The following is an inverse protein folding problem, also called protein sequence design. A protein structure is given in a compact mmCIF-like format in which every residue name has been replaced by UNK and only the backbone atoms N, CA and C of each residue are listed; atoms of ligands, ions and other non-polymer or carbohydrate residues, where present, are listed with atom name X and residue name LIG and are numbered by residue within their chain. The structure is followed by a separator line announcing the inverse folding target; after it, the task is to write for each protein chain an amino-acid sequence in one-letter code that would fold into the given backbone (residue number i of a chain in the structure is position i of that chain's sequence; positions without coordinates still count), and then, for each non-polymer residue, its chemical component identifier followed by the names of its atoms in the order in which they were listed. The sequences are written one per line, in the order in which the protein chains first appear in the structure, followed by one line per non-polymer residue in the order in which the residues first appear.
data_IF_089599791807
#
_entry.id   IF_089599791807
#
_cell.length_a   1.000
_cell.length_b   1.000
_cell.length_c   1.000
_cell.angle_alpha   90.00
_cell.angle_beta   90.00
_cell.angle_gamma   90.00
#
_symmetry.space_group_name_H-M   'P 1'
#
loop_
_entity.id
_entity.type
_entity.pdbx_description
1 polymer ?
#
# COMPACT_ATOMS: atom_id res chain seq x y z
N UNK A 1 10.48 32.29 -23.65
CA UNK A 1 9.92 32.78 -22.16
C UNK A 1 8.46 31.90 -22.72
N UNK A 2 8.80 30.90 -22.05
CA UNK A 2 7.87 30.08 -21.66
C UNK A 2 6.10 30.71 -21.12
N UNK A 3 5.16 30.44 -21.77
CA UNK A 3 3.68 30.64 -21.69
C UNK A 3 3.13 30.04 -20.55
N UNK A 4 3.30 29.76 -19.41
CA UNK A 4 2.01 28.68 -18.59
C UNK A 4 0.85 29.09 -18.92
N UNK A 5 0.52 28.22 -19.48
CA UNK A 5 -0.90 27.95 -20.16
C UNK A 5 -1.76 27.19 -18.77
N UNK A 6 -2.14 27.88 -17.70
CA UNK A 6 -3.19 27.35 -16.72
C UNK A 6 -4.49 26.66 -17.12
N UNK A 7 -4.61 25.96 -16.58
CA UNK A 7 -5.57 24.97 -16.44
C UNK A 7 -6.81 25.63 -16.59
N UNK A 8 -7.63 25.74 -18.04
CA UNK A 8 -9.50 26.23 -17.91
C UNK A 8 -10.24 25.76 -16.28
N UNK A 9 -10.80 26.76 -16.02
CA UNK A 9 -11.48 26.73 -14.89
C UNK A 9 -12.38 25.60 -14.82
N UNK A 10 -13.26 25.28 -16.69
CA UNK A 10 -13.89 24.48 -16.85
C UNK A 10 -12.74 22.89 -16.51
N UNK A 11 -11.63 22.45 -16.82
CA UNK A 11 -11.01 21.47 -17.18
C UNK A 11 -10.57 20.89 -15.31
N UNK A 12 -10.69 22.37 -14.47
CA UNK A 12 -10.48 21.97 -13.17
C UNK A 12 -11.38 21.39 -12.48
N UNK A 13 -12.85 21.46 -13.01
CA UNK A 13 -14.00 21.56 -12.10
C UNK A 13 -14.26 19.93 -12.94
N UNK A 14 -14.00 19.17 -14.22
CA UNK A 14 -14.08 18.02 -14.59
C UNK A 14 -13.64 16.94 -13.94
N UNK A 15 -12.02 17.25 -14.00
CA UNK A 15 -10.75 16.82 -12.84
C UNK A 15 -10.89 16.63 -11.46
N UNK A 16 -11.43 17.70 -10.79
CA UNK A 16 -12.22 17.25 -9.59
C UNK A 16 -13.68 16.12 -9.30
N UNK A 17 -14.20 16.21 -10.49
CA UNK A 17 -15.75 15.44 -10.25
C UNK A 17 -15.36 14.35 -10.57
N UNK A 18 -14.64 13.86 -11.69
CA UNK A 18 -13.49 12.42 -11.74
C UNK A 18 -13.00 12.16 -10.81
N UNK A 19 -12.11 12.66 -9.68
CA UNK A 19 -11.17 12.73 -8.75
C UNK A 19 -11.97 12.15 -7.54
N UNK A 20 -13.24 13.01 -7.28
CA UNK A 20 -14.67 12.57 -6.33
C UNK A 20 -15.28 11.27 -6.69
N UNK A 21 -15.40 11.15 -7.95
CA UNK A 21 -16.04 9.87 -8.36
C UNK A 21 -15.29 8.60 -8.33
N UNK A 22 -14.20 8.51 -8.69
CA UNK A 22 -13.62 7.39 -8.18
C UNK A 22 -13.36 7.11 -6.92
N UNK A 23 -12.76 8.36 -6.34
CA UNK A 23 -13.03 8.15 -4.63
C UNK A 23 -13.91 7.70 -3.74
N UNK A 24 -14.96 7.46 -4.35
CA UNK A 24 -16.23 7.17 -4.07
C UNK A 24 -16.34 5.82 -4.64
N UNK A 25 -16.33 5.30 -5.90
CA UNK A 25 -16.04 3.73 -6.09
C UNK A 25 -15.28 2.82 -5.53
N UNK A 26 -14.20 3.47 -5.24
CA UNK A 26 -12.84 2.93 -4.52
C UNK A 26 -13.34 2.71 -2.87
N UNK A 27 -14.16 3.63 -2.39
CA UNK A 27 -14.91 3.45 -1.25
C UNK A 27 -15.87 2.45 -1.17
N UNK A 28 -16.41 2.22 -1.98
CA UNK A 28 -17.40 1.01 -2.08
C UNK A 28 -17.20 -0.11 -2.13
N UNK A 29 -15.79 -0.76 -3.15
CA UNK A 29 -15.26 -1.76 -3.16
C UNK A 29 -14.82 -2.81 -1.70
N UNK A 30 -14.41 -2.00 -0.36
CA UNK A 30 -13.76 -1.78 0.57
C UNK A 30 -14.97 -2.47 1.42
N UNK A 31 -16.73 -2.89 1.11
CA UNK A 31 -17.36 -3.74 2.25
C UNK A 31 -17.20 -5.17 2.52
N UNK A 32 -15.63 -5.70 2.66
CA UNK A 32 -15.56 -7.07 2.33
C UNK A 32 -14.96 -7.20 3.80
N UNK A 33 -15.69 -7.13 5.08
CA UNK A 33 -15.01 -7.31 6.41
C UNK A 33 -14.77 -8.79 6.65
N UNK A 34 -13.93 -9.49 6.50
CA UNK A 34 -13.43 -9.91 7.22
C UNK A 34 -12.92 -9.71 9.15
N UNK A 35 -13.41 -9.56 10.06
CA UNK A 35 -12.39 -9.17 11.46
C UNK A 35 -11.61 -10.80 11.69
N UNK A 36 -10.31 -10.92 11.33
CA UNK A 36 -9.91 -11.61 12.42
C UNK A 36 -9.36 -11.17 14.05
N UNK A 37 -9.11 -11.91 14.22
CA UNK A 37 -9.22 -11.07 16.39
C UNK A 37 -8.24 -10.00 16.32
N UNK A 38 -7.90 -9.20 16.94
CA UNK A 38 -7.03 -8.57 17.22
C UNK A 38 -6.20 -9.24 18.42
N UNK A 39 -4.77 -9.97 18.41
CA UNK A 39 -4.52 -10.34 19.16
C UNK A 39 -3.64 -9.56 19.46
N UNK A 40 -3.01 -8.56 20.60
CA UNK A 40 -1.62 -7.92 21.17
C UNK A 40 -1.52 -8.72 22.02
N UNK A 41 -0.73 -9.63 21.64
CA UNK A 41 0.02 -11.03 22.27
C UNK A 41 1.34 -10.34 22.73
N UNK A 42 1.33 -9.46 24.07
CA UNK A 42 2.81 -9.80 24.78
C UNK A 42 3.16 -11.58 24.88
N UNK A 43 4.21 -11.73 24.22
CA UNK A 43 5.03 -12.84 24.00
C UNK A 43 4.17 -13.89 24.11
N UNK A 44 4.59 -14.90 23.16
CA UNK A 44 3.93 -16.48 23.36
C UNK A 44 3.23 -16.85 22.32
N UNK A 45 2.75 -16.87 21.03
CA UNK A 45 1.71 -17.24 20.49
C UNK A 45 2.30 -17.47 19.02
N UNK A 46 3.63 -17.99 18.79
CA UNK A 46 4.48 -17.88 17.34
C UNK A 46 3.97 -18.59 16.02
N UNK A 47 3.10 -17.75 15.57
CA UNK A 47 2.84 -17.96 13.84
C UNK A 47 2.87 -16.86 13.09
N UNK A 48 2.81 -16.83 12.32
CA UNK A 48 2.43 -15.38 10.93
C UNK A 48 1.50 -15.05 10.81
N UNK A 49 0.95 -14.08 10.73
CA UNK A 49 -0.42 -13.00 10.76
C UNK A 49 -0.86 -13.54 9.79
N UNK A 50 -2.25 -13.59 10.02
CA UNK A 50 -3.41 -13.61 8.65
C UNK A 50 -3.17 -12.50 8.00
N UNK A 51 -2.77 -11.14 8.27
CA UNK A 51 -2.63 -9.91 7.38
C UNK A 51 -2.75 -10.42 6.03
N UNK A 52 -3.54 -9.27 5.03
CA UNK A 52 -3.15 -9.01 3.59
C UNK A 52 -2.98 -7.88 2.71
N UNK A 53 -1.87 -8.16 2.34
CA UNK A 53 -1.83 -6.61 1.79
C UNK A 53 -2.14 -6.51 0.35
N UNK A 54 -2.72 -5.51 -0.56
CA UNK A 54 -2.23 -5.41 -1.40
C UNK A 54 -1.35 -4.25 -1.96
N UNK A 55 -1.27 -4.35 -3.58
CA UNK A 55 -0.28 -3.23 -4.67
C UNK A 55 -1.20 -2.92 -5.32
N UNK A 56 -1.33 -1.45 -5.51
CA UNK A 56 -1.62 -1.19 -6.42
C UNK A 56 -0.91 -0.05 -7.01
N UNK A 57 -0.95 0.41 -8.58
CA UNK A 57 -0.19 0.84 -9.60
C UNK A 57 -0.77 2.30 -9.15
N UNK A 58 -0.18 3.69 -8.82
CA UNK A 58 -0.35 4.93 -9.26
C UNK A 58 0.14 5.64 -10.41
N UNK A 59 -0.49 5.80 -11.62
CA UNK A 59 -0.42 6.66 -12.52
C UNK A 59 -0.09 8.19 -12.01
N UNK A 60 1.18 8.60 -12.03
CA UNK A 60 1.93 10.27 -12.23
C UNK A 60 2.05 10.81 -13.63
N UNK A 61 1.99 12.26 -13.51
CA UNK A 61 2.59 13.23 -14.54
C UNK A 61 4.23 12.57 -15.24
N UNK A 62 5.03 12.47 -13.47
CA UNK A 62 6.22 12.29 -14.04
C UNK A 62 6.63 10.84 -14.01
N UNK A 63 5.81 9.67 -14.13
CA UNK A 63 6.20 8.30 -14.05
C UNK A 63 5.44 8.04 -13.29
N UNK A 64 5.41 6.44 -12.66
CA UNK A 64 4.45 5.33 -11.62
C UNK A 64 4.78 5.40 -10.14
N UNK A 65 3.98 4.62 -9.65
CA UNK A 65 4.36 4.93 -7.83
C UNK A 65 3.23 3.34 -7.69
N UNK A 66 3.71 2.81 -6.37
CA UNK A 66 2.90 1.56 -5.84
C UNK A 66 1.91 2.18 -4.46
N UNK A 67 1.13 1.83 -4.94
CA UNK A 67 0.19 2.40 -3.23
C UNK A 67 0.23 1.13 -2.87
N UNK A 68 0.54 0.07 -1.92
CA UNK A 68 0.55 -0.94 -0.62
C UNK A 68 -0.30 -0.31 0.32
N UNK A 69 -1.51 -1.63 0.55
CA UNK A 69 -2.37 -0.96 1.63
C UNK A 69 -2.88 -2.22 2.56
N UNK A 70 -3.03 -2.23 3.59
CA UNK A 70 -3.03 -2.93 4.26
C UNK A 70 -4.64 -3.49 4.16
N UNK A 71 -4.78 -4.41 3.41
CA UNK A 71 -6.32 -5.12 3.26
C UNK A 71 -7.38 -5.04 4.32
N UNK A 72 -6.60 -6.04 5.23
CA UNK A 72 -7.14 -7.00 6.19
C UNK A 72 -6.53 -7.90 6.53
N UNK A 73 -6.97 -8.81 8.02
CA UNK A 73 -6.19 -10.02 8.56
C UNK A 73 -5.80 -9.37 10.05
N UNK A 74 -5.02 -9.71 10.73
CA UNK A 74 -4.41 -9.46 11.47
C UNK A 74 -3.38 -7.88 11.69
N UNK A 75 -3.66 -7.01 12.78
CA UNK A 75 -2.63 -6.10 12.60
C UNK A 75 -1.15 -6.42 12.90
N UNK A 76 -0.55 -5.82 12.11
CA UNK A 76 1.01 -6.35 12.09
C UNK A 76 2.10 -5.01 13.13
N UNK A 77 3.08 -5.32 13.55
CA UNK A 77 4.35 -4.84 13.84
C UNK A 77 4.49 -4.02 12.16
N UNK A 78 4.96 -2.75 12.43
CA UNK A 78 5.45 -2.57 11.10
C UNK A 78 6.42 -2.80 10.72
N UNK A 79 7.55 -2.75 12.04
CA UNK A 79 9.08 -2.93 11.99
C UNK A 79 9.48 -4.81 11.30
N UNK A 80 8.34 -5.37 11.49
CA UNK A 80 8.18 -7.07 11.33
C UNK A 80 7.65 -6.90 9.75
N UNK A 81 7.31 -6.23 8.79
CA UNK A 81 6.65 -5.68 7.65
C UNK A 81 8.28 -5.65 6.84
N UNK A 82 8.44 -5.97 6.21
CA UNK A 82 9.72 -5.81 4.71
C UNK A 82 9.29 -5.69 3.57
N UNK A 83 9.26 -4.30 3.00
CA UNK A 83 8.92 -4.52 1.80
C UNK A 83 10.15 -4.89 0.34
N UNK A 84 9.89 -5.57 -0.56
CA UNK A 84 10.68 -6.24 -1.89
C UNK A 84 10.44 -5.12 -3.00
N UNK A 85 11.04 -5.17 -3.96
CA UNK A 85 11.11 -4.86 -5.27
C UNK A 85 11.85 -5.71 -6.04
N UNK A 86 11.37 -6.12 -6.81
CA UNK A 86 12.17 -7.67 -7.43
C UNK A 86 12.59 -8.64 -7.01
N UNK A 87 12.27 -8.85 -5.58
CA UNK A 87 12.65 -9.97 -4.67
C UNK A 87 14.10 -9.02 -3.67
N UNK A 88 14.47 -8.04 -3.73
CA UNK A 88 15.48 -7.34 -3.05
C UNK A 88 15.15 -6.47 -2.07
N UNK A 89 14.94 -6.54 -0.72
CA UNK A 89 14.43 -6.25 0.35
C UNK A 89 14.94 -4.36 -0.15
N UNK A 90 13.82 -3.60 0.00
CA UNK A 90 14.23 -2.23 0.23
C UNK A 90 13.61 -1.40 1.53
N UNK A 91 13.19 -2.05 2.47
CA UNK A 91 13.25 -1.93 4.14
C UNK A 91 12.07 -2.25 4.68
N UNK A 92 12.06 -2.21 5.93
CA UNK A 92 10.86 -2.37 6.76
C UNK A 92 9.85 -1.18 6.05
N UNK A 93 8.67 -1.31 7.10
CA UNK A 93 7.10 -0.28 6.38
C UNK A 93 7.34 1.02 7.37
N UNK A 94 8.30 1.09 8.29
CA UNK A 94 8.28 2.10 9.38
C UNK A 94 9.51 3.12 8.30
N UNK A 95 10.66 2.63 8.23
CA UNK A 95 11.37 2.91 7.57
C UNK A 95 11.35 3.65 6.21
N UNK A 96 10.14 2.93 5.61
CA UNK A 96 9.39 3.40 3.95
C UNK A 96 8.16 4.28 4.25
N UNK A 97 8.58 5.32 5.29
CA UNK A 97 7.64 6.18 5.76
C UNK A 97 5.57 5.45 5.81
N UNK A 98 5.24 4.07 6.22
CA UNK A 98 4.20 3.85 5.78
C UNK A 98 3.55 4.25 7.20
N UNK A 99 2.01 4.35 6.74
CA UNK A 99 0.95 4.61 7.99
C UNK A 99 0.76 3.84 8.95
N UNK A 100 0.58 4.36 10.30
CA UNK A 100 0.62 3.54 11.63
C UNK A 100 2.20 3.15 11.95
N UNK A 101 2.70 4.27 12.52
CA UNK A 101 4.38 3.71 12.73
C UNK A 101 4.30 2.99 14.23
N UNK A 102 3.47 2.90 14.58
CA UNK A 102 3.26 1.95 16.24
C UNK A 102 2.46 0.28 15.69
N UNK A 103 1.78 0.50 14.50
CA UNK A 103 0.50 -0.69 14.32
C UNK A 103 0.07 -0.40 12.68
N UNK A 104 0.31 -1.87 12.31
CA UNK A 104 -0.20 -1.76 10.34
C UNK A 104 -1.39 -2.38 11.13
N UNK A 105 -2.58 -1.29 10.60
CA UNK A 105 -4.03 -2.05 10.41
C UNK A 105 -4.59 -1.87 8.71
N UNK A 106 -5.74 -2.22 8.89
CA UNK A 106 -6.46 -2.13 7.73
C UNK A 106 -6.81 -0.71 7.48
N UNK A 107 -6.65 -0.79 6.29
CA UNK A 107 -6.51 0.93 5.46
C UNK A 107 -5.36 1.75 6.10
N UNK A 108 -4.23 1.42 6.66
CA UNK A 108 -3.21 1.81 6.32
C UNK A 108 -2.37 1.83 5.22
N UNK A 109 -1.33 2.51 4.80
CA UNK A 109 -1.12 2.90 2.94
C UNK A 109 0.55 2.82 3.82
N UNK A 110 1.39 2.68 2.11
CA UNK A 110 2.48 3.20 1.76
C UNK A 110 2.36 3.60 0.89
N UNK A 111 3.08 4.58 0.49
CA UNK A 111 3.29 4.90 -1.17
C UNK A 111 5.06 4.64 -1.20
N UNK A 112 4.99 4.15 -2.92
CA UNK A 112 6.63 3.89 -3.06
C UNK A 112 6.68 4.71 -4.42
N UNK A 113 7.43 5.73 -4.60
CA UNK A 113 7.87 7.00 -5.57
C UNK A 113 8.94 6.17 -6.43
N UNK A 114 9.76 5.47 -6.77
CA UNK A 114 11.37 4.33 -7.36
C UNK A 114 10.58 3.62 -7.58
N UNK A 115 10.32 3.30 -8.20
CA UNK A 115 9.27 1.77 -9.25
C UNK A 115 8.96 2.11 -10.07
N UNK A 116 8.96 1.03 -11.08
CA UNK A 116 9.11 0.68 -12.82
C UNK A 116 8.18 -0.01 -13.19
N UNK A 117 7.28 0.26 -14.41
CA UNK A 117 6.61 -0.76 -14.98
C UNK A 117 6.96 -2.37 -15.15
N UNK A 118 6.66 -2.96 -14.38
CA UNK A 118 7.18 -4.40 -14.52
C UNK A 118 7.71 -5.08 -13.28
N UNK A 119 7.87 -3.71 -12.36
CA UNK A 119 8.36 -4.48 -11.08
C UNK A 119 7.41 -5.19 -10.20
N UNK A 120 7.67 -6.23 -9.86
CA UNK A 120 7.29 -7.25 -9.03
C UNK A 120 7.38 -6.71 -7.47
N UNK A 121 6.21 -6.28 -6.38
CA UNK A 121 6.04 -5.97 -5.35
C UNK A 121 5.75 -6.86 -4.24
N UNK A 122 6.45 -7.25 -3.63
CA UNK A 122 5.95 -8.32 -2.27
C UNK A 122 5.83 -7.49 -0.68
N UNK A 123 5.31 -7.76 -0.12
CA UNK A 123 4.85 -7.47 1.31
C UNK A 123 4.95 -8.51 2.06
N UNK A 124 6.14 -8.39 3.29
CA UNK A 124 7.01 -9.65 3.17
C UNK A 124 6.43 -9.61 5.10
N UNK A 125 5.92 -10.63 6.09
CA UNK A 125 6.11 -10.46 7.03
C UNK A 125 7.68 -11.54 7.74
N UNK A 126 8.40 -11.16 8.63
CA UNK A 126 9.76 -11.62 8.79
C UNK A 126 9.36 -11.42 10.84
N UNK A 127 9.29 -12.84 11.35
CA UNK A 127 9.31 -13.30 12.74
C UNK A 127 9.64 -15.04 13.28
N UNK A 128 10.49 -14.74 14.53
CA UNK A 128 11.17 -16.08 14.89
C UNK A 128 11.35 -17.20 14.19
N UNK A 129 12.53 -16.37 12.89
CA UNK A 129 12.80 -16.76 12.12
C UNK A 129 12.11 -16.85 10.63
N UNK A 130 10.92 -17.36 11.16
CA UNK A 130 9.85 -17.31 9.40
C UNK A 130 9.60 -16.09 8.51
N UNK A 131 9.64 -16.20 7.41
CA UNK A 131 9.11 -15.30 6.43
C UNK A 131 7.84 -15.42 5.65
N UNK A 132 6.78 -14.57 5.39
CA UNK A 132 5.40 -15.13 4.91
C UNK A 132 5.22 -13.65 4.01
N UNK A 133 4.83 -14.29 2.99
CA UNK A 133 3.98 -13.23 1.81
C UNK A 133 2.66 -13.24 1.93
N UNK A 134 2.39 -11.56 2.55
CA UNK A 134 1.69 -11.01 3.46
C UNK A 134 0.40 -10.88 1.60
N UNK A 135 1.53 -10.14 0.73
CA UNK A 135 0.71 -9.31 -0.45
C UNK A 135 1.77 -9.12 -1.50
N UNK A 136 1.08 -9.46 -2.75
CA UNK A 136 2.47 -9.11 -4.22
C UNK A 136 1.01 -8.41 -4.94
N UNK A 137 1.90 -7.52 -5.66
CA UNK A 137 1.60 -7.05 -7.26
C UNK A 137 2.81 -6.62 -7.89
N UNK A 138 2.06 -6.37 -9.48
CA UNK A 138 2.98 -5.78 -10.45
C UNK A 138 2.86 -4.44 -10.69
N UNK A 139 3.17 -3.67 -11.02
CA UNK A 139 3.91 -2.19 -11.27
C UNK A 139 2.94 -2.34 -13.05
N UNK A 140 2.01 -1.73 -13.18
CA UNK A 140 1.44 -1.64 -14.39
C UNK A 140 1.77 -0.71 -15.31
N UNK A 141 1.95 -0.43 -16.56
CA UNK A 141 1.93 0.51 -16.94
C UNK A 141 0.92 1.09 -17.33
N UNK A 142 1.07 2.68 -16.98
CA UNK A 142 -0.31 3.45 -16.92
C UNK A 142 -0.41 4.06 -18.32
#
# INVERSE_FOLDING_TARGET
MADSEGLSREQFRLLLLVAIGIGAVLLLAIIGVTAASVVWGTGGGGGAPTAAFEVQTIDRSDGVAANVSHAGGDAVNPESIVVEVNGEPRGTWTELGGQGPDIVARGHQLVLDDVAPGDSIAVVWTGDDERVELGRGTIRPG
#
